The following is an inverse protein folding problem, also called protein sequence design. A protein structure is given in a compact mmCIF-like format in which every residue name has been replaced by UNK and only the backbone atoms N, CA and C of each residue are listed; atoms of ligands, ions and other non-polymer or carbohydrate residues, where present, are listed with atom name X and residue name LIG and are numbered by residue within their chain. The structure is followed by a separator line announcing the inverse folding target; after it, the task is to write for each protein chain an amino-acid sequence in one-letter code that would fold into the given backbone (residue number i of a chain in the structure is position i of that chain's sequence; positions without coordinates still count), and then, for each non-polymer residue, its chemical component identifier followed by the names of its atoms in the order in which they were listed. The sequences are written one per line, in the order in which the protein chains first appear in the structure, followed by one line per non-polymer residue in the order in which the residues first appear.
data_IF_498756349403
#
_entry.id   IF_498756349403
#
_cell.length_a   1.000
_cell.length_b   1.000
_cell.length_c   1.000
_cell.angle_alpha   90.00
_cell.angle_beta   90.00
_cell.angle_gamma   90.00
#
_symmetry.space_group_name_H-M   'P 1'
#
loop_
_entity.id
_entity.type
_entity.pdbx_description
1 polymer ?
#
# COMPACT_ATOMS: atom_id res chain seq x y z
N UNK A 1 12.04 -4.10 -4.68
CA UNK A 1 10.48 -4.36 -5.07
C UNK A 1 9.58 -4.47 -4.09
N UNK A 2 8.46 -3.57 -3.96
CA UNK A 2 7.62 -3.19 -3.25
C UNK A 2 6.38 -3.83 -2.94
N UNK A 3 5.94 -4.12 -1.75
CA UNK A 3 4.70 -4.38 -1.15
C UNK A 3 3.61 -3.39 -1.62
N UNK A 4 2.91 -2.57 -2.27
CA UNK A 4 2.47 -1.46 -2.45
C UNK A 4 1.17 -1.86 -1.58
N UNK A 5 1.12 -0.87 -0.33
CA UNK A 5 0.05 -0.68 0.81
C UNK A 5 -0.56 0.57 0.28
N UNK A 6 -1.40 0.34 -0.77
CA UNK A 6 -2.03 1.56 -0.98
C UNK A 6 -2.70 2.49 -0.08
N UNK A 7 -1.80 3.94 0.04
CA UNK A 7 -2.38 5.21 0.72
C UNK A 7 -2.02 5.31 2.37
N UNK A 8 -1.65 4.03 2.61
CA UNK A 8 -1.05 3.69 3.81
C UNK A 8 0.32 4.09 4.54
N UNK A 9 1.32 4.24 2.60
CA UNK A 9 2.87 4.56 2.60
C UNK A 9 2.26 6.56 2.55
N UNK A 10 2.53 6.57 4.17
CA UNK A 10 2.52 8.39 3.98
C UNK A 10 3.69 9.00 2.06
N UNK A 11 3.08 10.11 1.55
CA UNK A 11 4.04 10.51 0.04
C UNK A 11 5.33 10.19 1.03
N UNK A 12 5.94 10.27 2.38
CA UNK A 12 7.37 10.32 2.58
C UNK A 12 7.75 8.47 2.44
N UNK A 13 6.91 7.66 2.66
CA UNK A 13 7.36 6.40 2.54
C UNK A 13 7.23 6.08 1.27
N UNK A 14 6.45 6.27 -0.02
CA UNK A 14 6.68 5.76 -1.52
C UNK A 14 7.67 6.99 -2.09
N UNK A 15 8.03 8.24 -1.42
CA UNK A 15 9.23 8.48 -1.87
C UNK A 15 10.52 7.63 -1.99
N UNK A 16 10.60 7.48 -0.30
CA UNK A 16 11.85 6.96 -0.39
C UNK A 16 11.85 4.91 -1.06
N UNK A 17 10.81 4.61 -1.06
CA UNK A 17 10.82 3.59 -1.39
C UNK A 17 11.25 3.62 -3.24
N UNK A 18 10.44 4.50 -4.08
CA UNK A 18 10.54 5.01 -5.04
C UNK A 18 12.10 4.76 -5.34
N UNK A 19 12.62 6.14 -4.34
CA UNK A 19 14.13 6.46 -4.64
C UNK A 19 15.05 4.84 -4.52
N UNK A 20 14.68 4.17 -3.38
CA UNK A 20 15.55 3.06 -3.55
C UNK A 20 15.57 1.69 -4.71
N UNK A 21 14.61 2.26 -5.28
CA UNK A 21 13.98 1.56 -5.89
C UNK A 21 14.71 1.94 -7.59
N UNK A 22 14.84 2.68 -7.52
CA UNK A 22 15.42 3.51 -8.93
C UNK A 22 16.88 3.96 -8.92
N UNK A 23 17.58 3.40 -7.62
CA UNK A 23 19.05 3.60 -7.01
C UNK A 23 19.63 1.82 -7.43
N UNK A 24 18.82 1.36 -6.98
CA UNK A 24 18.94 0.12 -7.44
C UNK A 24 19.15 -0.58 -8.60
N UNK A 25 18.23 -0.09 -9.22
CA UNK A 25 18.12 -0.19 -10.84
C UNK A 25 19.42 0.72 -11.37
N UNK A 26 19.54 2.04 -11.42
CA UNK A 26 20.92 2.50 -11.57
C UNK A 26 22.25 2.07 -11.58
N UNK A 27 22.19 1.26 -10.54
CA UNK A 27 23.56 0.63 -9.59
C UNK A 27 23.48 -0.82 -10.69
N UNK A 28 22.13 -1.50 -11.09
CA UNK A 28 22.31 -2.63 -11.95
C UNK A 28 23.14 -2.23 -13.52
N UNK A 29 22.19 -0.95 -13.95
CA UNK A 29 22.56 -0.65 -15.22
C UNK A 29 24.03 -0.31 -15.69
N UNK A 30 24.99 0.33 -14.56
CA UNK A 30 25.82 0.45 -14.67
C UNK A 30 27.47 -0.64 -14.37
N UNK A 31 26.46 -2.13 -14.29
CA UNK A 31 26.97 -3.04 -13.47
C UNK A 31 26.77 -4.07 -14.91
N UNK A 32 26.37 -3.69 -16.43
CA UNK A 32 26.32 -4.58 -17.11
C UNK A 32 26.21 -6.46 -17.85
N UNK A 33 25.05 -6.66 -16.89
CA UNK A 33 24.65 -8.01 -17.32
C UNK A 33 23.60 -7.82 -18.16
N UNK A 34 23.78 -9.47 -18.50
CA UNK A 34 23.51 -9.91 -19.70
C UNK A 34 21.88 -10.17 -20.05
N UNK A 35 21.29 -10.63 -18.98
CA UNK A 35 19.53 -10.05 -19.11
C UNK A 35 19.13 -8.18 -18.19
N UNK A 36 20.01 -7.48 -18.55
CA UNK A 36 19.53 -6.34 -18.11
C UNK A 36 19.29 -5.51 -19.40
N UNK A 37 19.71 -6.08 -20.64
CA UNK A 37 19.54 -5.36 -22.21
C UNK A 37 18.26 -5.16 -22.50
N UNK A 38 17.28 -6.37 -22.27
CA UNK A 38 15.91 -6.14 -22.73
C UNK A 38 15.04 -5.53 -21.56
N UNK A 39 15.19 -5.25 -20.50
CA UNK A 39 14.60 -4.62 -19.50
C UNK A 39 15.29 -3.06 -19.62
N UNK A 40 16.48 -2.76 -19.72
CA UNK A 40 16.84 -1.42 -20.39
C UNK A 40 15.99 -0.67 -21.44
N UNK A 41 16.45 -1.69 -22.58
CA UNK A 41 15.93 -1.40 -24.06
C UNK A 41 14.18 -0.85 -23.75
N UNK A 42 13.29 -2.09 -22.92
CA UNK A 42 11.60 -1.65 -22.62
C UNK A 42 11.83 -0.70 -21.80
N UNK A 43 12.62 -0.26 -20.91
CA UNK A 43 12.54 1.19 -19.97
C UNK A 43 13.23 2.66 -20.94
N UNK A 44 13.47 2.28 -21.53
CA UNK A 44 13.95 2.90 -22.69
C UNK A 44 12.87 3.41 -23.61
N UNK A 45 12.31 2.51 -23.85
CA UNK A 45 10.82 3.14 -24.78
C UNK A 45 9.74 3.36 -24.01
N UNK A 46 9.66 3.30 -22.53
CA UNK A 46 8.78 3.53 -21.57
C UNK A 46 8.65 4.76 -20.87
N UNK A 47 9.98 5.39 -20.51
CA UNK A 47 10.19 6.35 -19.75
C UNK A 47 10.39 7.77 -21.36
N UNK A 48 9.69 8.37 -21.07
CA UNK A 48 9.65 9.46 -22.25
C UNK A 48 10.42 11.01 -21.15
N UNK A 49 11.42 10.95 -21.46
CA UNK A 49 12.78 12.14 -20.97
C UNK A 49 11.98 13.55 -21.05
N UNK A 50 11.24 13.66 -22.45
CA UNK A 50 10.72 14.93 -22.64
C UNK A 50 9.49 15.53 -21.99
N UNK A 51 8.54 14.25 -21.23
CA UNK A 51 7.48 14.22 -20.17
C UNK A 51 8.10 14.84 -19.11
N UNK A 52 9.79 14.18 -18.83
CA UNK A 52 10.29 14.00 -16.85
C UNK A 52 10.49 15.83 -17.45
N UNK A 53 10.62 16.45 -18.49
CA UNK A 53 11.79 17.41 -18.74
C UNK A 53 10.57 18.63 -18.74
N UNK A 54 9.78 18.48 -19.03
CA UNK A 54 8.27 19.28 -18.99
C UNK A 54 7.60 19.37 -17.39
N UNK A 55 7.85 18.53 -17.09
CA UNK A 55 7.29 18.24 -15.39
C UNK A 55 8.14 18.76 -14.52
N UNK A 56 9.75 18.78 -14.45
CA UNK A 56 10.84 19.71 -14.05
C UNK A 56 10.19 21.02 -13.81
N UNK A 57 9.75 21.52 -15.47
CA UNK A 57 9.91 22.93 -15.70
C UNK A 57 8.21 23.43 -14.84
N UNK A 58 7.59 22.45 -15.03
CA UNK A 58 6.16 22.85 -14.25
C UNK A 58 6.37 22.59 -12.68
N UNK A 59 7.04 22.27 -12.48
CA UNK A 59 7.82 22.29 -10.63
C UNK A 59 8.94 23.16 -10.85
N UNK A 60 8.97 24.73 -11.35
CA UNK A 60 10.53 25.21 -11.07
C UNK A 60 11.40 25.00 -11.23
N UNK A 61 11.84 24.01 -11.23
CA UNK A 61 13.04 23.10 -11.84
C UNK A 61 13.47 23.19 -12.69
N UNK A 62 14.46 24.04 -13.21
CA UNK A 62 15.39 24.62 -14.20
C UNK A 62 16.69 23.57 -14.00
N UNK A 63 16.93 22.44 -14.91
CA UNK A 63 18.79 22.12 -15.77
C UNK A 63 18.90 22.78 -17.06
N UNK A 64 20.45 22.86 -16.91
CA UNK A 64 20.58 23.59 -18.07
C UNK A 64 20.79 22.24 -19.52
N UNK A 65 20.32 23.28 -20.55
CA UNK A 65 20.12 22.43 -22.13
C UNK A 65 21.16 21.54 -21.97
N UNK A 66 22.44 21.98 -21.21
CA UNK A 66 23.29 20.75 -21.35
C UNK A 66 24.00 19.71 -20.90
N UNK A 67 22.87 19.94 -19.65
CA UNK A 67 22.64 18.79 -18.44
C UNK A 67 21.93 18.02 -18.75
N UNK A 68 20.99 18.11 -19.89
CA UNK A 68 19.69 17.87 -19.94
C UNK A 68 19.95 15.92 -20.09
N UNK A 69 18.95 14.99 -19.73
CA UNK A 69 19.34 13.33 -19.97
C UNK A 69 19.43 13.12 -21.30
N UNK A 70 20.22 12.56 -21.77
CA UNK A 70 20.64 12.10 -23.00
C UNK A 70 20.27 10.46 -22.97
N UNK A 71 20.44 9.65 -22.22
CA UNK A 71 19.96 8.38 -21.97
C UNK A 71 19.50 8.20 -20.39
N UNK A 72 18.89 7.02 -20.66
CA UNK A 72 18.11 6.46 -19.14
C UNK A 72 19.34 6.52 -18.11
N UNK A 73 20.25 6.31 -18.13
CA UNK A 73 21.20 6.12 -17.08
C UNK A 73 21.65 7.89 -16.41
N UNK A 74 21.92 9.06 -17.37
CA UNK A 74 21.34 10.12 -17.01
C UNK A 74 20.23 10.69 -16.55
N UNK A 75 18.81 10.38 -16.80
CA UNK A 75 17.83 10.25 -16.34
C UNK A 75 17.83 10.18 -14.78
N UNK A 76 18.31 8.58 -14.63
CA UNK A 76 18.00 7.78 -13.20
C UNK A 76 18.88 8.86 -12.39
N UNK A 77 20.15 9.06 -12.41
CA UNK A 77 20.93 9.67 -11.81
C UNK A 77 20.48 11.07 -11.56
N UNK A 78 20.24 12.00 -12.68
CA UNK A 78 19.37 13.56 -12.44
C UNK A 78 18.26 13.11 -11.43
N UNK A 79 17.06 12.26 -11.60
CA UNK A 79 16.27 11.88 -10.99
C UNK A 79 16.78 11.63 -9.06
N UNK A 80 17.37 10.65 -9.68
CA UNK A 80 17.97 10.88 -7.51
C UNK A 80 18.60 11.62 -7.13
N UNK A 81 19.43 12.79 -7.85
CA UNK A 81 19.77 13.65 -7.17
C UNK A 81 19.04 14.68 -7.03
N UNK A 82 17.59 15.02 -7.45
CA UNK A 82 16.63 15.49 -7.33
C UNK A 82 16.06 15.24 -6.01
N UNK A 83 15.50 14.06 -5.77
CA UNK A 83 14.93 13.57 -4.85
C UNK A 83 15.83 13.31 -3.69
N UNK A 84 16.68 13.08 -3.64
CA UNK A 84 17.92 13.21 -2.69
C UNK A 84 18.04 14.78 -1.73
N UNK A 85 18.53 15.75 -3.17
CA UNK A 85 18.45 17.49 -2.52
C UNK A 85 17.50 17.73 -1.82
N UNK A 86 15.83 17.60 -2.17
CA UNK A 86 14.72 17.76 -2.00
C UNK A 86 15.04 16.92 -0.45
N UNK A 87 14.91 15.59 -0.06
CA UNK A 87 14.57 15.14 1.08
C UNK A 87 15.69 15.58 2.14
N UNK A 88 16.82 16.21 2.03
CA UNK A 88 17.59 16.85 2.83
C UNK A 88 17.40 18.27 2.90
N UNK A 89 17.21 19.00 2.27
CA UNK A 89 16.84 20.65 2.52
C UNK A 89 15.48 20.71 2.60
N UNK A 90 14.32 20.20 2.30
CA UNK A 90 13.21 20.28 1.89
C UNK A 90 12.67 20.01 3.69
N UNK A 91 11.40 20.86 3.81
CA UNK A 91 9.99 21.09 4.81
C UNK A 91 8.90 19.94 4.82
N UNK A 92 9.84 18.48 5.27
CA UNK A 92 8.97 17.08 6.21
C UNK A 92 7.65 17.19 5.26
N UNK A 93 7.63 17.39 4.16
CA UNK A 93 5.94 16.78 3.61
C UNK A 93 5.91 16.27 2.52
N UNK A 94 6.82 16.83 1.69
CA UNK A 94 6.82 15.83 -0.05
C UNK A 94 8.24 15.91 -0.36
N UNK A 95 8.89 15.40 -1.15
CA UNK A 95 9.98 15.66 -2.31
C UNK A 95 9.46 16.71 -3.37
N UNK A 96 10.69 17.41 -3.71
CA UNK A 96 9.77 18.23 -5.04
C UNK A 96 9.49 17.43 -6.16
N UNK A 97 8.98 16.74 -6.32
CA UNK A 97 8.89 16.11 -7.81
C UNK A 97 7.81 15.05 -6.94
N UNK A 98 6.50 14.83 -7.70
CA UNK A 98 5.48 13.60 -7.38
C UNK A 98 5.35 12.83 -8.66
N UNK A 99 6.43 11.50 -8.06
CA UNK A 99 6.41 10.07 -8.88
C UNK A 99 6.02 10.16 -9.96
N UNK A 100 4.53 10.22 -9.28
CA UNK A 100 3.38 9.63 -10.02
C UNK A 100 2.90 9.93 -11.17
N UNK A 101 3.10 11.48 -11.17
CA UNK A 101 3.02 12.00 -12.65
C UNK A 101 4.06 11.56 -13.44
N UNK A 102 5.24 11.40 -13.21
CA UNK A 102 6.20 11.05 -14.04
C UNK A 102 6.17 9.27 -14.22
N UNK A 103 4.55 9.26 -14.56
CA UNK A 103 4.40 7.47 -15.19
C UNK A 103 5.29 6.30 -14.83
N UNK A 104 6.43 6.40 -13.86
CA UNK A 104 6.96 5.58 -13.25
C UNK A 104 6.37 3.53 -13.05
N UNK A 105 5.26 3.90 -13.04
CA UNK A 105 4.34 2.89 -13.09
C UNK A 105 4.19 1.93 -14.35
N UNK A 106 4.64 2.97 -15.77
CA UNK A 106 4.20 2.15 -17.16
C UNK A 106 5.84 1.52 -17.04
N UNK A 107 6.94 2.53 -16.67
CA UNK A 107 8.31 2.27 -16.97
C UNK A 107 8.60 0.95 -15.42
N UNK A 108 7.76 1.02 -14.79
CA UNK A 108 8.19 0.30 -13.35
C UNK A 108 6.61 -1.08 -13.36
N UNK A 109 6.58 -1.27 -14.25
CA UNK A 109 5.27 -2.31 -14.18
C UNK A 109 5.42 -2.97 -12.66
N UNK A 110 6.34 -3.79 -12.24
CA UNK A 110 6.60 -4.88 -11.18
C UNK A 110 6.43 -3.59 -9.81
N UNK A 111 6.62 -2.62 -9.93
CA UNK A 111 5.82 -1.90 -8.92
C UNK A 111 4.62 -1.86 -8.47
N UNK A 112 3.40 -2.24 -9.44
CA UNK A 112 2.15 -2.33 -9.38
C UNK A 112 2.60 -4.68 -9.03
N UNK A 113 2.57 -4.90 -7.81
CA UNK A 113 2.64 -6.18 -7.71
C UNK A 113 1.42 -7.05 -7.92
N UNK A 114 0.37 -6.41 -8.34
CA UNK A 114 -1.07 -7.12 -9.28
C UNK A 114 -0.55 -7.89 -10.54
N UNK A 115 0.45 -7.82 -11.18
CA UNK A 115 1.07 -8.43 -12.16
C UNK A 115 2.45 -9.43 -12.02
N UNK A 116 2.63 -10.30 -11.60
CA UNK A 116 3.93 -10.88 -11.41
C UNK A 116 4.68 -11.57 -12.63
N UNK A 117 4.26 -10.90 -13.77
CA UNK A 117 5.04 -11.44 -14.99
C UNK A 117 6.35 -10.80 -15.04
N UNK A 118 7.66 -11.47 -14.92
CA UNK A 118 9.30 -11.44 -14.44
C UNK A 118 9.36 -11.71 -13.49
N UNK A 119 9.24 -12.99 -12.75
CA UNK A 119 9.48 -13.23 -11.55
C UNK A 119 11.23 -13.14 -11.19
N UNK A 120 11.97 -13.57 -12.42
CA UNK A 120 13.51 -13.72 -12.50
C UNK A 120 13.82 -12.19 -11.67
N UNK A 121 13.49 -10.98 -12.13
CA UNK A 121 14.00 -9.94 -11.36
C UNK A 121 13.51 -9.49 -9.82
N UNK A 122 12.26 -10.27 -9.95
CA UNK A 122 11.58 -10.16 -8.27
C UNK A 122 12.60 -10.77 -7.37
N UNK A 123 13.10 -12.20 -7.73
CA UNK A 123 13.92 -12.79 -6.81
C UNK A 123 15.36 -12.60 -6.78
N UNK A 124 15.98 -11.63 -7.66
CA UNK A 124 17.34 -11.21 -7.87
C UNK A 124 18.00 -10.40 -5.85
N UNK A 125 18.96 -11.37 -5.50
CA UNK A 125 19.61 -10.71 -3.92
C UNK A 125 19.45 -9.58 -4.15
N UNK A 126 20.17 -8.79 -5.05
CA UNK A 126 20.49 -7.36 -5.47
C UNK A 126 19.31 -6.42 -5.20
N UNK A 127 18.29 -6.60 -5.68
CA UNK A 127 16.78 -5.73 -5.34
C UNK A 127 16.93 -5.51 -3.43
N UNK A 128 16.65 -4.16 -3.17
CA UNK A 128 16.03 -4.02 -1.81
C UNK A 128 14.96 -4.24 -1.84
N UNK A 129 14.05 -5.04 -0.69
CA UNK A 129 12.68 -5.60 -0.57
C UNK A 129 12.69 -5.00 1.35
N UNK A 130 11.50 -3.90 0.97
CA UNK A 130 11.03 -3.24 2.07
C UNK A 130 9.74 -3.62 2.22
N UNK A 131 9.13 -3.28 3.53
CA UNK A 131 7.80 -3.67 3.89
C UNK A 131 7.60 -3.14 4.90
N UNK A 132 6.41 -2.06 5.85
CA UNK A 132 5.70 -1.59 6.25
C UNK A 132 4.78 -2.37 6.69
N UNK A 133 4.43 -2.78 7.80
CA UNK A 133 2.87 -3.64 7.95
C UNK A 133 2.56 -2.79 9.34
N UNK A 134 1.14 -3.21 9.17
CA UNK A 134 0.42 -2.69 10.15
C UNK A 134 -0.78 -3.24 10.85
N UNK A 135 -0.79 -3.34 12.05
CA UNK A 135 -1.79 -4.51 12.94
C UNK A 135 -3.20 -4.70 12.16
N UNK A 136 -3.00 -6.26 11.65
CA UNK A 136 -4.14 -6.40 11.35
C UNK A 136 -6.00 -5.51 11.17
N UNK A 137 -5.85 -5.78 12.47
CA UNK A 137 -7.47 -4.79 13.10
C UNK A 137 -7.51 -3.59 12.17
N UNK A 138 -5.85 -2.63 12.48
CA UNK A 138 -5.99 -1.07 12.60
C UNK A 138 -6.16 -0.75 10.82
N UNK A 139 -5.44 -1.63 9.98
CA UNK A 139 -5.50 -1.20 8.86
C UNK A 139 -6.82 -2.02 8.41
N UNK A 140 -7.35 -2.86 8.50
CA UNK A 140 -8.80 -3.14 8.08
C UNK A 140 -9.94 -1.97 8.42
N UNK A 141 -9.95 -1.24 9.63
CA UNK A 141 -10.29 -0.77 10.16
C UNK A 141 -10.10 1.17 8.93
N UNK A 142 -8.84 1.08 8.94
CA UNK A 142 -8.17 2.33 8.12
C UNK A 142 -9.40 1.82 6.76
N UNK A 143 -8.95 0.98 6.13
CA UNK A 143 -9.54 0.72 4.47
C UNK A 143 -11.02 1.01 4.81
N UNK A 144 -11.93 0.40 5.74
CA UNK A 144 -13.02 0.81 5.51
C UNK A 144 -13.70 2.10 5.80
N UNK A 145 -12.62 3.26 6.52
CA UNK A 145 -12.69 4.59 7.06
C UNK A 145 -12.58 5.41 4.87
N UNK A 146 -11.88 4.97 4.85
CA UNK A 146 -10.84 5.26 3.71
C UNK A 146 -12.05 4.94 1.99
N UNK A 147 -12.55 3.50 2.04
CA UNK A 147 -12.42 3.30 1.03
C UNK A 147 -13.77 3.23 0.99
N UNK A 148 -14.41 2.14 2.37
CA UNK A 148 -16.17 2.45 2.07
C UNK A 148 -17.30 3.35 2.81
N UNK A 149 -16.87 3.95 3.89
CA UNK A 149 -17.00 4.90 4.47
C UNK A 149 -16.83 6.71 4.42
N UNK A 150 -16.28 6.83 3.12
CA UNK A 150 -16.23 7.92 2.31
C UNK A 150 -17.05 8.12 1.04
N UNK A 151 -18.28 8.90 0.65
CA UNK A 151 -19.16 8.74 -0.14
C UNK A 151 -18.40 9.82 -1.58
N UNK A 152 -18.66 9.55 -2.83
CA UNK A 152 -17.93 10.06 -4.12
C UNK A 152 -17.66 11.88 -3.87
N UNK A 153 -18.76 12.51 -3.33
CA UNK A 153 -18.50 14.22 -3.11
C UNK A 153 -17.87 14.37 -1.55
N UNK A 154 -17.28 13.66 -0.66
CA UNK A 154 -16.65 13.67 -0.02
C UNK A 154 -14.97 13.39 -0.30
N UNK A 155 -14.59 12.91 -1.27
CA UNK A 155 -13.24 12.82 -1.97
C UNK A 155 -12.87 13.77 -2.62
N UNK A 156 -11.87 13.81 -2.55
CA UNK A 156 -10.53 14.72 -3.17
C UNK A 156 -10.01 13.97 -4.66
N UNK A 157 -10.39 12.99 -4.77
CA UNK A 157 -9.82 11.93 -6.15
C UNK A 157 -10.91 10.69 -6.64
N UNK A 158 -11.66 11.25 -7.95
CA UNK A 158 -12.70 10.11 -7.80
C UNK A 158 -12.01 8.49 -7.70
N UNK A 159 -13.01 7.50 -7.07
CA UNK A 159 -12.46 6.07 -7.23
C UNK A 159 -13.68 5.28 -7.18
N UNK A 160 -14.39 5.09 -8.23
CA UNK A 160 -15.42 4.21 -8.99
C UNK A 160 -15.73 3.39 -8.86
N UNK A 161 -14.91 2.22 -8.51
CA UNK A 161 -13.96 0.70 -7.87
C UNK A 161 -14.90 0.80 -6.69
N UNK A 162 -14.40 1.86 -5.54
CA UNK A 162 -14.83 1.53 -4.18
C UNK A 162 -16.41 2.12 -3.94
N UNK A 163 -16.90 3.23 -4.62
CA UNK A 163 -18.38 3.54 -5.29
C UNK A 163 -19.26 2.59 -5.33
N UNK A 164 -18.98 1.41 -6.37
CA UNK A 164 -19.82 0.27 -7.08
C UNK A 164 -19.55 -0.74 -6.02
N UNK A 165 -18.31 -1.20 -4.94
CA UNK A 165 -18.34 -2.33 -3.89
C UNK A 165 -18.97 -1.58 -2.95
N UNK A 166 -19.49 -0.19 -2.71
CA UNK A 166 -20.12 0.24 -1.54
C UNK A 166 -21.47 0.00 -1.70
N UNK A 167 -22.07 0.57 -2.45
CA UNK A 167 -23.39 -0.18 -3.69
C UNK A 167 -23.80 -1.52 -3.39
N UNK A 168 -22.72 -2.38 -3.82
CA UNK A 168 -22.54 -3.86 -3.70
C UNK A 168 -22.86 -4.82 -2.07
N UNK A 169 -22.07 -3.48 -1.32
CA UNK A 169 -22.43 -4.34 -0.04
C UNK A 169 -23.71 -4.05 0.70
N UNK A 170 -24.58 -2.37 0.44
CA UNK A 170 -25.73 -1.71 1.06
C UNK A 170 -26.54 -2.75 0.43
N UNK A 171 -26.59 -3.40 -1.49
CA UNK A 171 -27.71 -4.22 -1.80
C UNK A 171 -27.51 -5.76 -1.13
N UNK A 172 -26.58 -5.82 -0.55
CA UNK A 172 -26.38 -7.64 -0.25
C UNK A 172 -27.16 -7.43 1.49
N UNK A 173 -26.90 -6.16 1.78
CA UNK A 173 -27.39 -6.30 3.58
C UNK A 173 -29.07 -6.18 2.65
N UNK A 174 -29.46 -5.75 2.07
CA UNK A 174 -31.17 -5.27 1.52
C UNK A 174 -32.07 -6.37 1.14
N UNK A 175 -30.79 -7.73 0.69
CA UNK A 175 -31.44 -8.82 -0.17
C UNK A 175 -31.48 -9.61 0.21
N UNK A 176 -32.01 -10.31 1.87
CA UNK A 176 -31.57 -11.32 2.45
C UNK A 176 -32.54 -12.24 1.75
N UNK A 177 -32.10 -13.28 1.23
CA UNK A 177 -32.39 -14.59 0.57
C UNK A 177 -33.12 -14.15 -0.77
N UNK A 178 -33.99 -12.71 -1.42
CA UNK A 178 -34.54 -12.70 -1.75
C UNK A 178 -33.96 -11.97 -2.96
N UNK A 179 -33.91 -12.03 -4.03
CA UNK A 179 -32.95 -11.62 -5.38
C UNK A 179 -34.46 -10.53 -6.19
N UNK A 180 -35.27 -10.43 -5.36
CA UNK A 180 -36.39 -9.38 -6.12
C UNK A 180 -36.95 -8.30 -5.54
N UNK A 181 -35.85 -7.32 -5.81
CA UNK A 181 -36.45 -5.89 -4.99
C UNK A 181 -36.62 -4.93 -6.54
N UNK A 182 -37.16 -4.20 -6.24
CA UNK A 182 -37.83 -3.26 -7.77
C UNK A 182 -36.56 -2.71 -7.45
N UNK A 183 -36.42 -1.60 -9.03
CA UNK A 183 -35.03 -1.07 -9.38
C UNK A 183 -35.63 0.45 -8.46
N UNK A 184 -36.29 0.93 -8.32
CA UNK A 184 -36.19 2.43 -7.26
C UNK A 184 -35.14 2.54 -6.09
N UNK A 185 -35.54 0.72 -5.58
CA UNK A 185 -34.75 0.62 -3.79
C UNK A 185 -33.10 0.41 -4.13
N UNK A 186 -33.01 0.36 -5.78
CA UNK A 186 -31.30 0.01 -5.89
C UNK A 186 -30.55 1.77 -6.15
N UNK A 187 -30.99 2.94 -5.79
CA UNK A 187 -30.68 4.36 -6.30
C UNK A 187 -30.35 4.72 -4.48
N UNK A 188 -31.11 4.14 -3.27
CA UNK A 188 -31.20 4.39 -2.44
C UNK A 188 -29.34 4.27 -1.85
N UNK A 189 -28.40 3.13 -2.34
CA UNK A 189 -27.47 2.71 -1.91
C UNK A 189 -26.38 3.79 -2.46
N UNK A 190 -26.42 4.67 -3.54
CA UNK A 190 -25.28 5.47 -3.78
C UNK A 190 -25.29 6.35 -2.71
N UNK A 191 -26.03 6.72 -1.97
CA UNK A 191 -25.51 7.68 -1.02
C UNK A 191 -25.35 6.92 0.67
N UNK A 192 -25.55 5.73 0.45
CA UNK A 192 -25.75 5.12 2.13
C UNK A 192 -24.35 4.23 1.85
N UNK A 193 -23.99 4.94 3.62
CA UNK A 193 -22.41 4.07 3.83
C UNK A 193 -23.43 2.81 4.62
N UNK A 194 -22.73 2.06 4.41
CA UNK A 194 -22.48 0.59 4.60
C UNK A 194 -21.58 0.24 6.22
N UNK A 195 -22.19 -0.04 7.16
CA UNK A 195 -21.46 0.09 8.85
C UNK A 195 -20.12 -1.42 8.37
N UNK A 196 -19.95 -1.04 9.37
CA UNK A 196 -18.27 -1.62 9.51
C UNK A 196 -18.99 -3.26 9.65
N UNK A 197 -20.09 -3.78 10.19
CA UNK A 197 -20.02 -4.75 10.39
C UNK A 197 -20.21 -5.73 9.09
N UNK A 198 -21.14 -5.03 8.11
CA UNK A 198 -21.50 -5.01 7.16
C UNK A 198 -20.76 -5.52 5.92
N UNK A 199 -19.38 -4.33 6.05
CA UNK A 199 -18.23 -4.64 5.58
C UNK A 199 -17.24 -5.74 5.60
N UNK A 200 -17.35 -5.73 7.17
CA UNK A 200 -16.39 -7.08 7.85
C UNK A 200 -17.33 -8.75 7.20
N UNK A 201 -18.63 -8.58 7.25
CA UNK A 201 -19.21 -9.68 6.45
C UNK A 201 -18.92 -9.89 5.24
N UNK A 202 -19.19 -8.59 4.04
CA UNK A 202 -18.68 -8.74 2.77
C UNK A 202 -17.62 -9.42 2.54
N UNK A 203 -16.00 -8.95 3.58
CA UNK A 203 -14.49 -9.43 3.65
C UNK A 203 -14.86 -11.06 3.76
N UNK A 204 -15.24 -11.88 4.71
CA UNK A 204 -15.48 -12.68 5.13
C UNK A 204 -16.21 -13.65 4.34
N UNK A 205 -17.25 -13.47 3.34
CA UNK A 205 -17.62 -14.15 2.47
C UNK A 205 -17.02 -15.18 1.36
N UNK A 206 -16.78 -16.36 1.51
CA UNK A 206 -16.31 -17.30 0.82
C UNK A 206 -14.58 -17.26 1.01
N UNK A 207 -14.25 -16.94 2.16
CA UNK A 207 -12.52 -16.65 3.28
C UNK A 207 -12.10 -18.10 2.80
N UNK A 208 -13.11 -19.55 3.18
CA UNK A 208 -12.63 -20.44 3.29
C UNK A 208 -12.10 -20.94 1.81
N UNK A 209 -12.09 -20.19 0.27
CA UNK A 209 -11.64 -20.58 -0.55
C UNK A 209 -10.32 -19.70 -0.75
N UNK A 210 -9.24 -20.85 -1.18
CA UNK A 210 -8.05 -20.08 -0.94
C UNK A 210 -7.68 -18.79 -2.10
N UNK A 211 -8.71 -19.64 -3.19
CA UNK A 211 -8.48 -18.53 -4.56
C UNK A 211 -9.31 -16.95 -4.18
N UNK A 212 -10.14 -17.13 -3.57
CA UNK A 212 -10.97 -15.80 -3.23
C UNK A 212 -10.02 -14.86 -2.06
N UNK A 213 -9.11 -15.53 -1.31
CA UNK A 213 -8.13 -14.82 -0.06
C UNK A 213 -7.54 -14.23 -1.32
N UNK A 214 -6.91 -15.50 -2.07
CA UNK A 214 -5.89 -15.02 -2.82
C UNK A 214 -5.82 -13.48 -4.21
N UNK A 215 -6.88 -12.79 -4.53
CA UNK A 215 -7.63 -12.32 -5.47
C UNK A 215 -8.97 -11.11 -4.27
N UNK A 216 -8.74 -10.73 -3.17
CA UNK A 216 -9.03 -10.09 -2.01
C UNK A 216 -8.60 -8.41 -3.02
N UNK A 217 -9.22 -7.64 -2.33
CA UNK A 217 -8.92 -6.72 -2.72
C UNK A 217 -7.80 -5.64 -1.58
N UNK A 218 -6.77 -4.99 -2.08
CA UNK A 218 -5.37 -5.01 -1.62
C UNK A 218 -5.46 -4.21 -0.63
N UNK A 219 -6.37 -3.56 0.41
CA UNK A 219 -6.44 -2.76 1.68
C UNK A 219 -6.25 -3.95 2.50
N UNK A 220 -7.03 -4.76 2.38
CA UNK A 220 -7.64 -5.70 3.33
C UNK A 220 -7.14 -7.41 2.82
N UNK A 221 -6.22 -7.44 1.87
CA UNK A 221 -5.74 -8.94 1.60
C UNK A 221 -4.48 -9.14 2.59
N UNK A 222 -4.30 -9.90 3.19
CA UNK A 222 -3.66 -10.72 4.39
C UNK A 222 -2.10 -10.28 3.93
N UNK A 223 -1.31 -9.41 4.69
CA UNK A 223 0.01 -9.22 4.19
C UNK A 223 1.04 -10.49 3.32
N UNK A 224 0.75 -11.56 4.43
CA UNK A 224 1.65 -12.92 3.92
C UNK A 224 1.28 -13.34 2.52
N UNK A 225 0.37 -13.24 2.02
CA UNK A 225 -0.17 -13.42 1.06
C UNK A 225 -0.11 -12.16 -0.21
N UNK A 226 -0.55 -11.61 0.24
CA UNK A 226 -0.39 -9.67 -1.07
C UNK A 226 0.98 -9.24 -1.09
N UNK A 227 1.89 -9.66 -0.06
CA UNK A 227 3.38 -9.12 -0.26
C UNK A 227 4.24 -10.50 -0.19
N UNK A 228 3.92 -11.61 -0.28
CA UNK A 228 4.55 -13.35 -0.11
C UNK A 228 5.72 -12.62 0.91
N UNK A 229 5.41 -12.87 2.08
CA UNK A 229 6.48 -12.82 2.83
C UNK A 229 7.09 -13.83 3.16
N UNK A 230 6.90 -14.81 3.04
CA UNK A 230 7.14 -16.11 3.16
C UNK A 230 8.22 -16.87 1.81
N UNK A 231 8.00 -16.14 0.86
CA UNK A 231 8.99 -16.17 -0.32
C UNK A 231 10.05 -15.23 -0.38
N UNK A 232 9.97 -14.26 0.43
CA UNK A 232 10.57 -13.24 0.03
C UNK A 232 11.49 -12.55 1.29
N UNK A 233 12.91 -12.93 0.61
CA UNK A 233 13.51 -12.02 1.99
C UNK A 233 13.80 -10.74 1.81
N UNK A 234 13.26 -10.12 3.28
CA UNK A 234 12.84 -8.82 3.40
C UNK A 234 14.17 -8.16 3.75
N UNK A 235 14.37 -6.54 3.07
CA UNK A 235 16.15 -6.11 3.88
C UNK A 235 15.81 -6.04 5.69
N UNK A 236 14.38 -4.93 5.17
CA UNK A 236 13.44 -3.95 6.63
C UNK A 236 12.22 -4.29 6.30
N UNK A 237 11.58 -4.96 8.10
CA UNK A 237 10.44 -4.98 7.94
C UNK A 237 9.81 -3.78 9.11
N UNK A 238 9.23 -2.39 8.82
CA UNK A 238 8.69 -1.50 9.67
C UNK A 238 7.14 -1.92 10.86
N UNK A 239 7.25 -1.45 11.14
CA UNK A 239 6.16 -1.14 11.95
C UNK A 239 4.85 0.39 11.96
N UNK A 240 3.72 -0.22 11.72
CA UNK A 240 3.18 1.27 10.60
C UNK A 240 2.65 2.46 12.17
N UNK A 241 2.34 1.57 12.99
CA UNK A 241 1.70 2.15 14.35
C UNK A 241 2.89 3.01 15.14
N UNK A 242 4.15 2.52 14.63
CA UNK A 242 5.64 3.07 15.57
C UNK A 242 6.43 3.97 13.99
N UNK A 243 5.70 4.23 13.12
CA UNK A 243 6.28 4.84 11.69
C UNK A 243 7.84 5.66 12.08
N UNK A 244 7.10 6.73 12.93
CA UNK A 244 8.77 7.77 12.48
C UNK A 244 9.82 6.94 13.14
N UNK A 245 9.72 6.75 14.72
CA UNK A 245 10.54 5.30 15.41
C UNK A 245 11.53 4.83 14.23
N UNK A 246 10.41 3.50 13.31
CA UNK A 246 11.03 2.08 12.73
C UNK A 246 11.82 2.91 11.26
N UNK A 247 10.98 4.27 10.97
CA UNK A 247 11.89 5.27 9.94
C UNK A 247 13.20 5.53 9.93
N UNK A 248 13.10 5.54 11.42
CA UNK A 248 14.62 6.73 11.61
C UNK A 248 15.62 5.30 11.43
N UNK A 249 15.41 4.68 11.76
CA UNK A 249 15.84 2.95 11.57
C UNK A 249 16.28 2.84 10.48
N UNK A 250 15.18 2.66 9.64
CA UNK A 250 15.22 2.44 8.03
C UNK A 250 16.04 3.64 7.47
N UNK A 251 16.26 4.89 7.73
CA UNK A 251 17.10 5.98 6.72
C UNK A 251 18.60 5.16 7.32
N UNK A 252 18.58 5.06 8.87
CA UNK A 252 20.22 4.68 9.28
C UNK A 252 20.70 3.51 8.12
N UNK A 253 19.93 2.30 8.40
CA UNK A 253 20.23 0.91 8.07
C UNK A 253 20.30 0.90 5.91
N UNK A 254 19.98 2.74 4.88
CA UNK A 254 19.88 2.12 4.07
C UNK A 254 20.81 3.58 3.96
N UNK A 255 22.04 4.23 4.74
CA UNK A 255 22.73 5.30 4.42
C UNK A 255 21.76 6.58 4.48
N UNK A 256 20.87 6.73 4.53
CA UNK A 256 19.95 7.94 4.25
C UNK A 256 19.71 8.87 5.99
N UNK A 257 20.70 8.45 6.53
CA UNK A 257 20.46 9.19 7.88
C UNK A 257 20.41 11.19 7.79
N UNK A 258 21.04 11.36 6.29
CA UNK A 258 21.28 13.28 6.33
C UNK A 258 19.40 13.41 5.53
N UNK A 259 18.17 12.53 5.53
CA UNK A 259 17.04 12.89 4.85
C UNK A 259 16.41 12.82 6.28
N UNK A 260 15.48 14.09 5.55
CA UNK A 260 15.21 15.11 6.73
C UNK A 260 13.30 15.13 6.77
N UNK A 261 13.25 13.74 6.70
CA UNK A 261 11.47 13.34 6.24
C UNK A 261 10.69 12.46 7.24
N UNK A 262 10.12 13.19 7.50
CA UNK A 262 9.03 12.32 8.68
C UNK A 262 7.52 12.30 8.44
N UNK A 263 7.17 11.13 8.88
CA UNK A 263 5.30 10.95 9.05
C UNK A 263 4.71 12.73 10.05
N UNK A 264 3.85 13.09 9.20
CA UNK A 264 3.58 14.17 9.84
C UNK A 264 2.15 13.73 10.87
N UNK A 265 2.64 14.17 12.53
CA UNK A 265 1.36 13.61 13.35
C UNK A 265 0.46 14.04 13.19
N UNK A 266 -0.58 12.80 13.08
CA UNK A 266 -2.22 13.00 12.69
C UNK A 266 -2.28 12.18 11.69
N UNK A 267 -1.28 11.54 11.00
CA UNK A 267 -1.24 11.38 9.70
C UNK A 267 -1.82 10.14 9.41
N UNK A 268 -1.73 9.36 10.82
CA UNK A 268 -2.82 7.99 10.86
C UNK A 268 -4.05 7.73 10.63
N UNK A 269 -4.61 9.19 10.66
CA UNK A 269 -6.37 9.57 10.22
C UNK A 269 -7.22 9.04 11.97
N UNK A 270 -6.42 8.26 12.86
CA UNK A 270 -7.74 7.77 13.42
C UNK A 270 -6.40 7.50 14.59
N UNK A 271 -6.61 7.61 16.19
CA UNK A 271 -6.21 6.49 17.11
C UNK A 271 -6.13 5.14 17.47
N UNK A 272 -5.44 4.38 18.16
CA UNK A 272 -5.49 3.03 18.64
C UNK A 272 -7.42 3.23 19.12
N UNK A 273 -7.32 4.00 19.94
CA UNK A 273 -8.71 4.10 20.72
C UNK A 273 -9.79 3.89 19.70
N UNK A 274 -9.82 5.07 18.73
CA UNK A 274 -11.04 5.29 17.68
C UNK A 274 -10.76 3.56 16.86
N UNK A 275 -9.81 2.96 16.63
CA UNK A 275 -9.97 2.20 16.24
C UNK A 275 -10.73 0.93 16.65
N UNK A 276 -9.83 0.88 17.94
CA UNK A 276 -10.99 0.03 18.71
C UNK A 276 -12.59 -0.49 18.92
N UNK A 277 -13.07 1.20 18.75
CA UNK A 277 -14.43 0.90 18.37
C UNK A 277 -15.10 0.61 17.89
N UNK A 278 -14.98 0.60 16.66
CA UNK A 278 -14.90 -0.51 15.16
C UNK A 278 -15.39 -1.90 15.88
N UNK A 279 -14.77 -2.27 16.41
CA UNK A 279 -14.64 -3.63 16.98
C UNK A 279 -15.77 -4.16 18.10
N UNK A 280 -15.49 -2.89 18.61
CA UNK A 280 -16.13 -3.61 19.81
C UNK A 280 -18.22 -3.56 20.25
N UNK A 281 -18.33 -3.51 18.81
CA UNK A 281 -19.89 -3.89 18.37
C UNK A 281 -20.38 -5.40 17.59
N UNK A 282 -18.62 -5.80 16.91
CA UNK A 282 -19.14 -6.90 16.36
C UNK A 282 -19.30 -8.53 16.94
N UNK A 283 -19.76 -9.16 16.71
CA UNK A 283 -19.99 -10.46 17.49
C UNK A 283 -18.83 -11.05 17.15
N UNK A 284 -18.48 -11.90 18.49
CA UNK A 284 -17.26 -12.84 18.59
C UNK A 284 -17.44 -13.64 17.62
N UNK A 285 -18.13 -14.32 16.72
CA UNK A 285 -17.97 -14.96 15.75
C UNK A 285 -17.60 -14.64 14.27
N UNK A 286 -17.79 -12.84 14.08
CA UNK A 286 -16.99 -12.34 13.00
C UNK A 286 -15.57 -11.86 13.68
N UNK A 287 -15.80 -11.41 14.79
CA UNK A 287 -14.30 -11.31 15.32
C UNK A 287 -13.16 -12.75 14.95
N UNK A 288 -13.89 -13.99 15.15
CA UNK A 288 -12.87 -15.05 15.73
C UNK A 288 -12.30 -15.40 13.73
N UNK A 289 -13.65 -15.36 13.30
CA UNK A 289 -13.13 -15.18 11.48
C UNK A 289 -12.84 -14.40 11.15
N UNK A 290 -11.89 -13.50 11.63
CA UNK A 290 -11.15 -11.98 11.42
C UNK A 290 -9.82 -12.59 11.49
N UNK A 291 -9.51 -13.05 12.85
CA UNK A 291 -8.39 -13.12 13.25
C UNK A 291 -7.81 -14.74 12.43
N UNK A 292 -8.53 -15.83 12.31
CA UNK A 292 -8.48 -16.82 11.18
C UNK A 292 -8.03 -16.35 9.85
N UNK A 293 -8.66 -15.12 8.71
CA UNK A 293 -8.43 -14.80 7.75
C UNK A 293 -6.57 -14.09 8.14
N UNK A 294 -6.38 -13.66 9.29
CA UNK A 294 -5.15 -12.95 9.12
C UNK A 294 -4.20 -13.41 10.19
N UNK A 295 -4.54 -14.75 10.81
CA UNK A 295 -3.54 -15.43 11.33
C UNK A 295 -2.23 -15.66 11.37
N UNK A 296 -1.57 -15.66 10.28
CA UNK A 296 -0.29 -15.76 9.34
C UNK A 296 0.34 -14.29 9.95
N UNK A 297 -0.54 -13.19 9.48
CA UNK A 297 -0.10 -11.69 9.71
C UNK A 297 0.44 -11.62 11.22
N UNK A 298 -0.73 -12.15 11.76
CA UNK A 298 -0.22 -12.03 13.42
C UNK A 298 1.03 -12.61 14.00
N UNK A 299 1.02 -13.95 13.54
CA UNK A 299 2.36 -14.60 13.87
C UNK A 299 3.30 -14.08 13.27
N UNK A 300 3.67 -13.68 11.84
CA UNK A 300 4.70 -13.76 11.27
C UNK A 300 5.25 -12.27 11.97
N UNK A 301 4.77 -10.98 12.18
CA UNK A 301 4.39 -9.88 12.55
C UNK A 301 4.68 -9.58 14.19
N UNK A 302 4.24 -10.93 14.86
CA UNK A 302 4.37 -10.22 16.11
C UNK A 302 3.37 -9.42 16.36
N UNK A 303 2.26 -9.48 16.16
CA UNK A 303 0.75 -9.10 16.33
C UNK A 303 0.14 -9.64 17.90
N UNK A 304 -0.54 -8.87 18.46
CA UNK A 304 -1.77 -9.54 19.41
C UNK A 304 -2.60 -9.06 19.32
N UNK A 305 -3.51 -10.03 19.17
CA UNK A 305 -5.30 -9.88 19.27
C UNK A 305 -5.54 -8.92 19.91
N UNK A 306 -5.13 -8.88 21.62
CA UNK A 306 -5.39 -8.07 22.68
C UNK A 306 -5.28 -6.21 22.75
N UNK A 307 -4.65 -6.26 21.57
CA UNK A 307 -4.21 -5.04 21.47
C UNK A 307 -5.26 -4.01 20.91
N UNK A 308 -6.16 -4.54 20.12
CA UNK A 308 -7.56 -4.18 19.80
C UNK A 308 -8.59 -4.87 20.28
N UNK A 309 -8.76 -6.16 20.80
CA UNK A 309 -9.54 -7.04 20.94
C UNK A 309 -9.46 -7.09 22.58
N UNK A 310 -9.83 -6.19 23.29
CA UNK A 310 -9.80 -6.48 24.93
C UNK A 310 -11.44 -7.55 25.30
N UNK A 311 -11.41 -8.97 24.89
CA UNK A 311 -12.58 -9.46 25.30
C UNK A 311 -12.34 -10.13 26.07
N UNK A 312 -12.84 -10.90 27.22
CA UNK A 312 -12.19 -12.17 28.22
C UNK A 312 -12.98 -13.25 27.37
N UNK A 313 -13.81 -13.11 26.91
CA UNK A 313 -15.06 -14.20 26.79
C UNK A 313 -14.58 -14.70 24.83
N UNK A 314 -12.98 -13.82 24.15
CA UNK A 314 -13.04 -14.35 22.89
C UNK A 314 -12.45 -15.90 22.94
N UNK A 315 -11.35 -15.94 23.33
CA UNK A 315 -10.56 -17.54 24.28
C UNK A 315 -11.69 -18.87 24.13
N UNK A 316 -12.64 -18.25 24.79
CA UNK A 316 -13.75 -19.07 24.81
C UNK A 316 -14.73 -19.51 23.39
N UNK A 317 -15.10 -18.57 22.94
CA UNK A 317 -15.89 -18.63 21.48
C UNK A 317 -15.35 -18.79 20.31
N UNK A 318 -13.77 -18.53 20.28
CA UNK A 318 -13.08 -18.78 19.28
C UNK A 318 -12.35 -20.63 19.17
N UNK A 319 -12.98 -21.43 19.31
CA UNK A 319 -12.61 -22.61 19.54
C UNK A 319 -11.21 -22.95 19.02
N UNK A 320 -10.59 -22.51 17.74
CA UNK A 320 -10.01 -23.18 17.26
C UNK A 320 -8.59 -22.46 17.61
N UNK A 321 -8.94 -21.20 18.39
CA UNK A 321 -7.32 -20.50 19.30
C UNK A 321 -6.65 -20.88 20.07
N UNK A 322 -7.27 -22.50 20.41
CA UNK A 322 -6.65 -23.77 21.77
C UNK A 322 -6.00 -24.44 21.38
N UNK A 323 -6.16 -24.54 19.64
CA UNK A 323 -5.77 -25.95 19.13
C UNK A 323 -4.14 -24.88 18.11
#
# INVERSE_FOLDING_TARGET
MYCPVPKVATKTLLTVMLYMHVRDISEHLENNWTNVDVARARMEQMIDISTFIEELRQNAITIPKTEEPKSLAAFLRIYLNIIRFGSINGTSSSPPLNPWRLRFTYAFPYLRLHNLSNLSQIFSPSFTRIIFVRHPFERLASAYKERIATLARDRIQSEPDYDAMREMICRRRKLGRNFRQPLEKRDECKETIPSFEEFIRYILVNTNKPAVVANMEYHWQPYSLLCQVCKFKYNFIGKYEMFNDHFIYFLKRFNLSDWNIQKPNGASGLTKSDYQKFYFTLPDELICQLIRLYDEDFRLFNYRVDDYINRTTLIQNCKWLRT
#
